data_IF_555616587934
#
_entry.id   IF_555616587934
#
_cell.length_a   1.000
_cell.length_b   1.000
_cell.length_c   1.000
_cell.angle_alpha   90.00
_cell.angle_beta   90.00
_cell.angle_gamma   90.00
#
_symmetry.space_group_name_H-M   'P 1'
#
loop_
_entity.id
_entity.type
_entity.pdbx_description
1 polymer ?
#
# COMPACT_ATOMS: atom_id res chain seq x y z
N UNK A 1 -37.44 -10.81 51.87
CA UNK A 1 -36.29 -10.69 51.40
C UNK A 1 -35.40 -11.65 50.57
N UNK A 2 -36.28 -12.43 49.97
CA UNK A 2 -35.88 -13.50 49.14
C UNK A 2 -35.37 -13.30 47.74
N UNK A 3 -36.50 -11.58 47.10
CA UNK A 3 -36.27 -11.51 45.61
C UNK A 3 -35.28 -9.99 45.63
N UNK A 4 -34.98 -9.72 46.35
CA UNK A 4 -33.46 -9.15 46.47
C UNK A 4 -32.36 -9.61 46.37
N UNK A 5 -32.48 -10.39 47.23
CA UNK A 5 -31.06 -11.41 46.69
C UNK A 5 -30.98 -12.08 45.87
N UNK A 6 -31.80 -13.12 45.30
CA UNK A 6 -32.28 -13.38 44.02
C UNK A 6 -31.41 -12.52 43.12
N UNK A 7 -32.32 -11.42 42.93
CA UNK A 7 -31.93 -10.32 41.66
C UNK A 7 -30.23 -10.00 41.82
N UNK A 8 -29.84 -9.63 43.52
CA UNK A 8 -28.40 -10.05 43.61
C UNK A 8 -27.33 -10.52 42.85
N UNK A 9 -27.85 -11.76 43.26
CA UNK A 9 -27.07 -13.08 42.77
C UNK A 9 -27.31 -13.14 40.83
N UNK A 10 -28.83 -12.80 40.06
CA UNK A 10 -28.54 -13.00 39.02
C UNK A 10 -27.38 -12.12 38.44
N UNK A 11 -27.50 -10.74 38.68
CA UNK A 11 -26.96 -9.60 38.75
C UNK A 11 -25.09 -9.94 38.61
N UNK A 12 -24.52 -10.24 39.54
CA UNK A 12 -23.91 -10.80 39.90
C UNK A 12 -22.99 -12.01 38.93
N UNK A 13 -23.74 -12.84 38.28
CA UNK A 13 -24.09 -14.20 37.33
C UNK A 13 -23.91 -13.48 35.90
N UNK A 14 -24.29 -12.62 35.54
CA UNK A 14 -24.40 -12.27 34.78
C UNK A 14 -22.99 -11.08 34.09
N UNK A 15 -22.14 -10.43 35.21
CA UNK A 15 -21.25 -9.86 35.22
C UNK A 15 -19.77 -10.73 34.89
N UNK A 16 -19.79 -12.01 36.14
CA UNK A 16 -18.93 -13.13 35.90
C UNK A 16 -18.89 -13.28 34.74
N UNK A 17 -19.98 -13.78 33.90
CA UNK A 17 -20.13 -14.13 32.49
C UNK A 17 -19.79 -13.05 31.92
N UNK A 18 -20.03 -11.74 31.69
CA UNK A 18 -19.53 -10.92 30.96
C UNK A 18 -17.64 -10.92 30.78
N UNK A 19 -17.19 -11.14 32.37
CA UNK A 19 -15.80 -10.66 32.64
C UNK A 19 -15.29 -11.68 31.45
N UNK A 20 -15.89 -13.36 31.41
CA UNK A 20 -15.45 -14.29 31.22
C UNK A 20 -15.46 -14.10 29.57
N UNK A 21 -16.73 -13.72 29.33
CA UNK A 21 -16.60 -13.06 27.84
C UNK A 21 -15.51 -11.93 27.23
N UNK A 22 -15.25 -10.58 28.34
CA UNK A 22 -14.11 -9.99 27.94
C UNK A 22 -12.33 -10.69 27.61
N UNK A 23 -12.36 -11.76 28.66
CA UNK A 23 -11.11 -12.63 28.97
C UNK A 23 -10.40 -13.37 27.79
N UNK A 24 -11.94 -13.60 26.82
CA UNK A 24 -11.57 -14.63 25.84
C UNK A 24 -11.52 -13.73 24.44
N UNK A 25 -12.05 -12.80 24.31
CA UNK A 25 -12.22 -11.61 23.07
C UNK A 25 -11.11 -11.08 23.53
N UNK A 26 -10.59 -9.85 24.42
CA UNK A 26 -9.64 -9.47 24.54
C UNK A 26 -8.44 -9.53 23.66
N UNK A 27 -7.49 -10.75 23.91
CA UNK A 27 -6.49 -11.15 23.18
C UNK A 27 -6.80 -11.53 21.68
N UNK A 28 -8.37 -12.06 21.45
CA UNK A 28 -8.19 -12.13 20.30
C UNK A 28 -8.47 -11.10 19.76
N UNK A 29 -9.21 -9.56 20.09
CA UNK A 29 -8.78 -8.44 19.32
C UNK A 29 -7.39 -7.67 18.94
N UNK A 30 -6.42 -7.66 20.14
CA UNK A 30 -5.16 -7.42 20.16
C UNK A 30 -4.53 -7.91 19.24
N UNK A 31 -4.92 -9.37 18.78
CA UNK A 31 -3.97 -9.95 18.15
C UNK A 31 -4.63 -9.51 16.17
N UNK A 32 -5.77 -9.45 16.40
CA UNK A 32 -6.27 -8.69 14.85
C UNK A 32 -5.66 -7.58 14.60
N UNK A 33 -5.86 -6.66 15.75
CA UNK A 33 -5.04 -5.09 15.74
C UNK A 33 -3.36 -5.61 15.08
N UNK A 34 -2.71 -6.53 16.06
CA UNK A 34 -1.80 -6.68 15.83
C UNK A 34 -1.05 -7.12 14.04
N UNK A 35 -2.10 -8.02 13.87
CA UNK A 35 -1.91 -8.31 12.16
C UNK A 35 -2.66 -7.48 11.49
N UNK A 36 -3.41 -6.16 11.92
CA UNK A 36 -3.77 -5.27 10.84
C UNK A 36 -2.25 -4.44 10.72
N UNK A 37 -1.94 -4.07 11.80
CA UNK A 37 -0.88 -3.25 11.97
C UNK A 37 0.33 -3.64 11.15
N UNK A 38 0.63 -4.95 11.12
CA UNK A 38 1.70 -5.91 10.12
C UNK A 38 1.57 -5.38 8.81
N UNK A 39 0.05 -5.81 8.33
CA UNK A 39 -0.27 -5.74 6.89
C UNK A 39 0.22 -4.19 6.08
N UNK A 40 -0.72 -3.25 7.07
CA UNK A 40 -0.37 -1.44 6.74
C UNK A 40 1.31 -1.38 6.85
N UNK A 41 1.75 -1.66 7.60
CA UNK A 41 3.74 -1.92 7.69
C UNK A 41 3.62 -2.24 5.95
N UNK A 42 3.52 -3.15 5.90
CA UNK A 42 3.86 -4.07 4.63
C UNK A 42 3.44 -3.57 3.62
N UNK A 43 2.03 -2.83 3.29
CA UNK A 43 1.50 -2.00 2.17
C UNK A 43 2.18 -1.11 2.54
N UNK A 44 2.86 -0.40 3.58
CA UNK A 44 3.40 0.66 3.25
C UNK A 44 4.79 0.46 2.43
N UNK A 45 5.57 -0.62 2.87
CA UNK A 45 6.78 -0.62 1.89
C UNK A 45 7.03 -0.94 0.57
N UNK A 46 5.46 -1.76 -0.22
CA UNK A 46 5.19 -1.47 -0.80
C UNK A 46 4.95 -0.68 -1.85
N UNK A 47 4.15 0.65 -1.48
CA UNK A 47 4.27 1.70 -2.00
C UNK A 47 5.58 2.29 -2.30
N UNK A 48 6.21 2.32 -0.84
CA UNK A 48 7.40 2.81 -0.93
C UNK A 48 8.39 2.46 -2.77
N UNK A 49 8.53 1.15 -2.58
CA UNK A 49 9.05 0.11 -3.58
C UNK A 49 8.63 0.29 -5.12
N UNK A 50 7.27 0.59 -4.85
CA UNK A 50 6.65 1.43 -6.07
C UNK A 50 7.20 2.38 -6.71
N UNK A 51 6.73 3.51 -5.73
CA UNK A 51 7.38 5.03 -5.88
C UNK A 51 8.75 4.73 -6.25
N UNK A 52 9.61 3.86 -5.32
CA UNK A 52 11.20 3.94 -6.58
C UNK A 52 11.47 3.58 -7.58
N UNK A 53 10.51 2.67 -8.10
CA UNK A 53 10.05 1.67 -9.61
C UNK A 53 9.70 2.91 -10.49
N UNK A 54 9.07 3.37 -10.20
CA UNK A 54 8.58 4.52 -10.84
C UNK A 54 9.42 6.13 -11.23
N UNK A 55 10.23 6.47 -10.16
CA UNK A 55 10.96 7.05 -10.09
C UNK A 55 12.35 6.82 -11.09
N UNK A 56 12.66 5.54 -11.15
CA UNK A 56 13.44 4.71 -11.81
C UNK A 56 13.00 4.70 -13.12
N UNK A 57 11.59 4.53 -13.20
CA UNK A 57 11.80 4.36 -15.30
C UNK A 57 11.30 5.63 -15.50
N UNK A 58 10.96 6.87 -14.73
CA UNK A 58 11.33 8.17 -15.10
C UNK A 58 12.52 8.43 -15.63
N UNK A 59 13.76 8.33 -14.96
CA UNK A 59 14.84 8.44 -15.25
C UNK A 59 15.00 7.75 -16.71
N UNK A 60 14.87 6.91 -16.50
CA UNK A 60 15.36 5.81 -17.72
C UNK A 60 14.58 6.45 -19.03
N UNK A 61 13.12 6.81 -18.50
CA UNK A 61 13.11 7.39 -19.80
C UNK A 61 13.43 9.18 -20.48
N UNK A 62 14.25 9.65 -19.33
CA UNK A 62 14.91 10.63 -19.81
C UNK A 62 16.11 10.18 -20.57
N UNK A 63 17.02 9.76 -20.36
CA UNK A 63 18.29 8.78 -20.61
C UNK A 63 17.43 8.47 -22.30
N UNK A 64 16.43 7.66 -22.44
CA UNK A 64 16.24 6.96 -24.11
C UNK A 64 15.78 8.56 -24.67
N UNK A 65 15.08 8.85 -24.29
CA UNK A 65 14.51 10.82 -24.94
C UNK A 65 16.23 11.07 -25.35
N UNK A 66 17.08 11.40 -24.38
CA UNK A 66 18.40 12.31 -24.62
C UNK A 66 18.87 11.48 -25.71
N UNK A 67 19.15 9.99 -25.45
CA UNK A 67 19.71 9.66 -26.39
C UNK A 67 18.84 9.11 -28.12
N UNK A 68 17.64 9.49 -28.04
CA UNK A 68 16.47 9.35 -29.40
C UNK A 68 17.30 10.32 -30.29
N UNK A 69 17.42 11.76 -29.02
CA UNK A 69 17.73 13.61 -29.77
C UNK A 69 19.05 13.66 -30.35
N UNK A 70 20.00 12.54 -29.73
CA UNK A 70 21.44 12.58 -30.25
C UNK A 70 21.37 11.67 -31.46
N UNK A 71 20.81 10.66 -31.50
CA UNK A 71 20.67 10.05 -32.54
C UNK A 71 20.08 10.62 -34.11
N UNK A 72 18.86 11.29 -33.45
CA UNK A 72 18.19 12.43 -34.83
C UNK A 72 19.16 13.69 -35.21
N UNK A 73 20.04 14.36 -34.18
CA UNK A 73 20.27 15.42 -34.88
C UNK A 73 21.83 14.99 -35.27
N UNK A 74 22.74 13.40 -35.36
CA UNK A 74 23.49 12.93 -35.92
C UNK A 74 23.20 13.08 -37.14
N UNK A 75 21.72 12.41 -37.52
CA UNK A 75 20.83 12.60 -38.71
C UNK A 75 21.09 13.61 -39.41
N UNK A 76 20.92 14.16 -38.95
CA UNK A 76 20.50 16.30 -39.57
C UNK A 76 22.07 16.54 -39.80
N UNK A 77 23.02 16.36 -39.04
CA UNK A 77 24.53 17.07 -39.17
C UNK A 77 25.54 16.58 -40.37
N UNK A 78 24.82 14.94 -40.89
CA UNK A 78 26.14 14.68 -41.64
C UNK A 78 25.88 14.64 -43.06
N UNK A 79 26.29 14.92 -44.20
CA UNK A 79 26.58 14.39 -45.82
C UNK A 79 26.67 12.98 -45.46
N UNK A 80 26.09 12.23 -45.24
CA UNK A 80 26.64 10.90 -45.44
C UNK A 80 26.17 10.09 -46.75
N UNK A 81 27.07 8.53 -47.21
CA UNK A 81 26.80 8.21 -48.11
C UNK A 81 25.72 7.24 -48.11
N UNK A 82 24.73 6.79 -48.90
CA UNK A 82 23.53 5.79 -49.21
C UNK A 82 23.24 5.06 -47.47
N UNK A 83 24.45 3.96 -47.78
CA UNK A 83 24.66 3.30 -46.75
C UNK A 83 24.38 3.64 -45.31
N UNK A 84 25.09 4.78 -45.11
CA UNK A 84 25.42 5.65 -43.57
C UNK A 84 23.77 6.12 -42.84
N UNK A 85 23.35 7.01 -44.25
CA UNK A 85 21.45 7.20 -44.52
C UNK A 85 21.22 5.79 -43.62
N UNK A 86 20.89 4.64 -44.25
CA UNK A 86 20.53 4.17 -43.97
C UNK A 86 20.41 3.58 -42.24
N UNK A 87 21.59 3.38 -41.96
CA UNK A 87 21.76 3.09 -40.87
C UNK A 87 21.73 3.89 -39.47
N UNK A 88 21.73 5.30 -39.62
CA UNK A 88 21.30 5.86 -39.38
C UNK A 88 19.85 6.46 -39.27
N UNK A 89 19.12 6.30 -40.02
CA UNK A 89 17.55 6.22 -39.85
C UNK A 89 17.14 4.56 -38.99
N UNK A 90 17.41 3.94 -39.61
CA UNK A 90 17.80 2.68 -38.62
C UNK A 90 17.53 2.72 -37.21
N UNK A 91 18.72 3.29 -36.75
CA UNK A 91 19.11 3.44 -35.43
C UNK A 91 18.45 4.66 -34.66
N UNK A 92 17.85 5.79 -35.08
CA UNK A 92 16.77 6.74 -34.73
C UNK A 92 15.37 6.24 -34.19
N UNK A 93 14.99 5.09 -35.04
CA UNK A 93 13.91 4.09 -35.45
C UNK A 93 13.62 3.36 -34.38
N UNK A 94 14.86 3.16 -33.96
CA UNK A 94 15.17 1.74 -32.73
C UNK A 94 15.14 2.84 -31.74
N UNK A 95 16.15 3.64 -31.59
CA UNK A 95 15.58 4.71 -30.30
C UNK A 95 14.20 5.36 -29.76
N UNK A 96 13.64 5.91 -30.94
CA UNK A 96 12.46 6.25 -31.06
C UNK A 96 11.13 4.69 -30.68
N UNK A 97 11.34 4.02 -31.00
CA UNK A 97 10.68 2.73 -30.33
C UNK A 97 11.36 2.37 -28.63
N UNK A 98 12.19 2.42 -28.78
CA UNK A 98 12.83 1.98 -27.05
C UNK A 98 12.35 3.34 -26.10
N UNK A 99 12.41 4.42 -26.27
CA UNK A 99 11.42 5.47 -26.38
C UNK A 99 9.97 5.46 -25.47
N UNK A 100 9.23 4.77 -26.55
CA UNK A 100 7.79 4.42 -26.44
C UNK A 100 7.80 2.89 -25.87
N UNK A 101 8.21 2.35 -25.99
CA UNK A 101 8.35 0.83 -24.38
C UNK A 101 8.54 1.73 -23.72
N UNK A 102 9.06 2.59 -22.74
CA UNK A 102 9.98 3.05 -21.74
C UNK A 102 8.41 4.25 -21.26
N UNK A 103 8.03 4.95 -22.11
CA UNK A 103 6.95 5.75 -21.54
C UNK A 103 5.82 4.47 -21.36
N UNK A 104 5.14 3.39 -21.95
CA UNK A 104 4.29 2.34 -21.25
C UNK A 104 4.94 1.74 -19.94
N UNK A 105 6.19 1.44 -20.08
CA UNK A 105 6.61 1.39 -18.52
C UNK A 105 7.01 2.36 -17.48
N UNK A 106 7.21 3.47 -17.90
CA UNK A 106 6.38 5.02 -16.76
C UNK A 106 5.38 4.74 -16.24
N UNK A 107 3.82 4.50 -17.43
CA UNK A 107 2.68 4.22 -17.14
C UNK A 107 2.23 3.16 -16.61
N UNK A 108 2.76 1.88 -16.63
CA UNK A 108 2.54 0.61 -15.72
C UNK A 108 3.02 1.03 -14.33
N UNK A 109 4.27 1.95 -14.06
CA UNK A 109 4.96 1.88 -13.19
C UNK A 109 4.16 2.85 -12.01
N UNK A 110 3.46 3.95 -12.67
CA UNK A 110 2.35 4.83 -11.89
C UNK A 110 1.02 4.65 -11.56
N UNK A 111 0.66 3.15 -12.25
CA UNK A 111 -0.78 2.51 -12.01
C UNK A 111 -0.32 1.72 -10.92
N UNK A 112 0.85 0.60 -10.79
CA UNK A 112 1.26 0.31 -9.49
C UNK A 112 0.99 0.94 -8.30
N UNK A 113 1.71 2.44 -8.84
CA UNK A 113 1.41 3.19 -7.30
C UNK A 113 0.59 3.34 -6.99
N UNK A 114 -0.44 3.95 -7.71
CA UNK A 114 -1.99 4.16 -7.65
C UNK A 114 -2.41 3.23 -7.12
N UNK A 115 -1.92 1.98 -7.38
CA UNK A 115 -2.68 0.40 -6.76
C UNK A 115 -1.84 0.61 -5.32
N UNK A 116 -0.69 0.54 -5.14
CA UNK A 116 -0.59 0.31 -3.82
C UNK A 116 -0.64 1.03 -2.81
N UNK A 117 -0.74 2.88 -3.42
CA UNK A 117 -1.26 3.55 -2.47
C UNK A 117 -2.69 3.76 -2.12
N UNK A 118 -3.79 2.87 -2.71
CA UNK A 118 -5.51 2.66 -2.48
C UNK A 118 -5.25 0.99 -1.56
N UNK A 119 -4.29 0.20 -1.70
CA UNK A 119 -4.21 -0.85 -1.10
C UNK A 119 -3.61 -0.17 0.45
N UNK A 120 -2.80 0.63 0.73
CA UNK A 120 -2.32 1.40 2.06
C UNK A 120 -3.40 1.81 2.53
N UNK A 121 -4.21 2.79 1.68
CA UNK A 121 -5.45 3.51 2.64
C UNK A 121 -6.72 2.18 2.91
N UNK A 122 -6.55 1.62 2.40
CA UNK A 122 -7.92 0.14 2.96
C UNK A 122 -7.16 -0.59 4.23
N UNK A 123 -5.55 -0.77 4.05
CA UNK A 123 -5.11 -1.14 5.50
C UNK A 123 -4.88 -0.40 6.70
N UNK A 124 -4.70 1.33 6.31
CA UNK A 124 -4.95 1.94 7.00
C UNK A 124 -6.42 1.84 7.83
N UNK A 125 -7.50 2.08 7.47
CA UNK A 125 -9.02 2.14 7.44
C UNK A 125 -9.16 0.46 8.72
N UNK A 126 -8.79 -0.21 7.73
CA UNK A 126 -8.84 -1.35 8.86
C UNK A 126 -8.53 -1.53 10.06
N UNK A 127 -7.08 -1.41 10.19
CA UNK A 127 -6.24 -0.90 11.38
C UNK A 127 -6.68 -0.20 11.96
N UNK A 128 -7.53 0.57 11.33
CA UNK A 128 -8.48 2.37 12.47
C UNK A 128 -9.61 1.18 13.18
N UNK A 129 -10.42 0.25 12.48
CA UNK A 129 -11.47 -0.05 13.06
C UNK A 129 -10.92 -1.76 13.73
N UNK A 130 -9.90 -1.64 14.22
CA UNK A 130 -9.17 -3.13 14.62
C UNK A 130 -8.97 -1.94 16.29
N UNK A 131 -8.47 -1.29 16.14
CA UNK A 131 -7.84 0.03 17.27
C UNK A 131 -9.50 0.45 18.01
N UNK A 132 -10.16 0.85 17.41
CA UNK A 132 -11.60 0.94 17.83
C UNK A 132 -12.59 -0.46 18.61
N UNK A 133 -12.20 -1.12 18.04
CA UNK A 133 -12.24 -2.31 18.64
C UNK A 133 -12.07 -3.05 19.75
N UNK A 134 -10.59 -3.04 20.01
CA UNK A 134 -10.08 -2.77 21.36
C UNK A 134 -10.18 -1.87 22.13
N UNK A 135 -10.18 -0.77 21.78
CA UNK A 135 -10.40 0.35 23.11
C UNK A 135 -11.87 0.15 23.66
N UNK A 136 -12.97 -0.40 22.54
CA UNK A 136 -14.43 0.05 23.13
C UNK A 136 -14.54 -1.47 23.99
N UNK A 137 -13.55 -2.61 24.32
CA UNK A 137 -13.12 -3.74 24.60
C UNK A 137 -12.49 -3.13 26.41
N UNK A 138 -11.51 -2.40 26.26
CA UNK A 138 -10.83 -1.85 27.17
C UNK A 138 -11.66 -1.20 27.59
N UNK A 139 -12.61 -0.09 27.39
CA UNK A 139 -13.61 1.08 28.36
C UNK A 139 -14.05 -0.17 28.79
N UNK A 140 -15.13 -1.27 28.30
CA UNK A 140 -16.04 -2.14 28.99
C UNK A 140 -15.63 -3.23 30.00
N UNK A 141 -14.36 -3.60 30.27
CA UNK A 141 -13.22 -4.05 30.81
C UNK A 141 -12.75 -2.99 32.43
N UNK A 142 -12.67 -1.34 32.08
CA UNK A 142 -12.56 -1.00 33.08
C UNK A 142 -13.93 -0.93 33.93
N UNK A 143 -14.82 -0.59 32.97
CA UNK A 143 -16.13 -0.20 33.81
C UNK A 143 -17.11 -1.55 34.40
N UNK A 144 -16.44 -2.50 34.09
CA UNK A 144 -16.57 -3.48 34.78
C UNK A 144 -16.01 -4.22 36.18
N UNK A 145 -14.66 -3.57 36.27
CA UNK A 145 -13.86 -3.54 37.80
C UNK A 145 -14.11 -2.22 38.28
N UNK A 146 -14.86 -1.41 37.50
CA UNK A 146 -15.33 -0.12 38.97
C UNK A 146 -16.64 -0.28 38.92
N UNK A 147 -17.35 -1.52 38.73
CA UNK A 147 -18.96 -1.76 38.97
C UNK A 147 -19.46 -2.17 40.06
#
# INVERSE_FOLDING_TARGET
MSLIENELQQQNSELESLQQALNVLMPIRRQRLSRAQRQQRQQQALLAEAEAQQKAEEEQLLKEQQHYQWQRDRLQQQQSSKEKLTRHVNNAQSALQAVGQQQQQCQQAEQSCQQAAYALEQAKVWTREQQKAVEKLEYLSEHLEDA
#
